data_IF_197300957177
#
_entry.id   IF_197300957177
#
_cell.length_a   1.000
_cell.length_b   1.000
_cell.length_c   1.000
_cell.angle_alpha   90.00
_cell.angle_beta   90.00
_cell.angle_gamma   90.00
#
_symmetry.space_group_name_H-M   'P 1'
#
loop_
_entity.id
_entity.type
_entity.pdbx_description
1 polymer ?
#
# COMPACT_ATOMS: atom_id res chain seq x y z
N UNK A 1 82.52 -53.26 -3.19
CA UNK A 1 81.46 -54.00 -3.78
C UNK A 1 80.19 -53.91 -2.98
N UNK A 2 79.24 -53.78 -4.15
CA UNK A 2 78.00 -53.37 -3.61
C UNK A 2 76.92 -52.42 -2.51
N UNK A 3 76.84 -51.47 -3.08
CA UNK A 3 75.72 -50.83 -2.54
C UNK A 3 74.38 -50.89 -2.01
N UNK A 4 73.85 -50.57 -0.99
CA UNK A 4 72.28 -50.46 -0.49
C UNK A 4 72.47 -48.86 0.32
N UNK A 5 72.14 -47.67 -0.79
CA UNK A 5 70.74 -46.56 -0.36
C UNK A 5 69.79 -46.31 1.02
N UNK A 6 69.79 -45.61 1.52
CA UNK A 6 68.79 -44.95 2.23
C UNK A 6 68.80 -43.48 1.56
N UNK A 7 68.04 -42.90 0.79
CA UNK A 7 67.50 -41.24 0.70
C UNK A 7 67.38 -40.67 1.62
N UNK A 8 67.92 -39.84 2.01
CA UNK A 8 66.98 -38.57 2.76
C UNK A 8 66.77 -38.02 2.22
N UNK A 9 65.40 -37.30 2.13
CA UNK A 9 64.65 -36.11 1.97
C UNK A 9 65.10 -35.17 2.61
N UNK A 10 65.41 -34.27 1.24
CA UNK A 10 65.14 -32.57 1.56
C UNK A 10 64.63 -31.93 0.86
N UNK A 11 63.33 -31.69 1.03
CA UNK A 11 62.09 -30.70 0.23
C UNK A 11 62.21 -29.43 0.79
N UNK A 12 62.80 -28.98 -0.71
CA UNK A 12 63.37 -27.14 -1.15
C UNK A 12 61.31 -26.59 -1.18
N UNK A 13 61.31 -25.90 0.46
CA UNK A 13 59.85 -24.97 0.08
C UNK A 13 60.27 -23.49 -0.36
N UNK A 14 59.75 -24.14 -1.82
CA UNK A 14 59.90 -22.43 -2.67
C UNK A 14 58.41 -22.13 -2.12
N UNK A 15 58.74 -20.69 -1.25
CA UNK A 15 57.66 -19.95 -1.00
C UNK A 15 56.90 -19.23 -1.89
N UNK A 16 55.79 -19.95 -2.89
CA UNK A 16 55.17 -19.16 -3.85
C UNK A 16 54.13 -18.15 -3.48
N UNK A 17 55.06 -16.50 -3.64
CA UNK A 17 54.12 -15.49 -3.42
C UNK A 17 53.17 -15.09 -4.40
N UNK A 18 52.05 -15.75 -3.77
CA UNK A 18 50.27 -16.05 -4.18
C UNK A 18 49.79 -14.96 -4.04
N UNK A 19 50.10 -13.34 -4.83
CA UNK A 19 49.33 -12.56 -4.84
C UNK A 19 47.56 -12.82 -4.68
N UNK A 20 47.15 -12.86 -3.63
CA UNK A 20 46.00 -12.68 -2.99
C UNK A 20 45.17 -11.52 -3.85
N UNK A 21 44.24 -12.15 -4.78
CA UNK A 21 43.58 -11.43 -5.49
C UNK A 21 42.44 -11.48 -4.53
N UNK A 22 42.24 -10.29 -3.79
CA UNK A 22 40.54 -10.53 -3.22
C UNK A 22 39.60 -10.07 -3.92
N UNK A 23 38.76 -11.30 -3.86
CA UNK A 23 37.67 -10.83 -4.99
C UNK A 23 36.22 -9.67 -3.84
N UNK A 24 36.15 -8.52 -4.82
CA UNK A 24 35.57 -7.60 -3.98
C UNK A 24 33.93 -8.48 -4.25
N UNK A 25 33.50 -8.60 -2.76
CA UNK A 25 32.77 -8.90 -2.68
C UNK A 25 31.77 -7.52 -3.00
N UNK A 26 30.99 -8.17 -4.33
CA UNK A 26 29.81 -7.34 -4.99
C UNK A 26 29.12 -7.47 -3.71
N UNK A 27 28.20 -6.37 -3.08
CA UNK A 27 27.50 -6.68 -2.21
C UNK A 27 26.49 -6.67 -3.13
N UNK A 28 25.57 -8.25 -2.54
CA UNK A 28 24.28 -8.33 -2.91
C UNK A 28 23.28 -6.98 -2.91
N UNK A 29 22.56 -6.68 -3.49
CA UNK A 29 21.48 -5.14 -3.48
C UNK A 29 20.76 -6.28 -2.50
N UNK A 30 20.66 -5.60 -0.93
CA UNK A 30 19.49 -5.38 -0.89
C UNK A 30 18.29 -4.95 -1.30
N UNK A 31 17.25 -5.65 -1.62
CA UNK A 31 16.61 -5.46 -2.48
C UNK A 31 15.19 -4.25 -1.03
N UNK A 32 15.23 -3.46 -0.68
CA UNK A 32 14.38 -2.89 0.44
C UNK A 32 13.20 -3.29 0.38
N UNK A 33 12.59 -3.53 0.96
CA UNK A 33 11.15 -3.46 1.35
C UNK A 33 9.88 -2.72 0.51
N UNK A 34 9.16 -3.25 -0.49
CA UNK A 34 8.62 -2.64 -1.02
C UNK A 34 6.92 -2.45 -0.32
N UNK A 35 7.43 -0.77 0.26
CA UNK A 35 6.74 -0.24 1.04
C UNK A 35 5.91 0.48 0.19
N UNK A 36 4.58 0.84 0.49
CA UNK A 36 3.56 2.13 -0.56
C UNK A 36 1.98 2.41 0.24
N UNK A 37 2.25 3.88 0.33
CA UNK A 37 1.73 4.23 0.63
C UNK A 37 -0.57 4.14 0.70
N UNK A 38 -1.42 4.84 1.34
CA UNK A 38 -2.93 4.97 1.27
C UNK A 38 -3.16 6.21 1.53
N UNK A 39 -4.34 6.58 1.91
CA UNK A 39 -5.05 7.56 1.83
C UNK A 39 -4.84 7.61 3.57
N UNK A 40 -4.28 8.24 4.30
CA UNK A 40 -3.88 9.09 5.42
C UNK A 40 -5.38 10.18 6.08
N UNK A 41 -5.64 10.61 5.15
CA UNK A 41 -6.96 12.00 5.28
C UNK A 41 -7.66 12.00 4.07
N UNK A 42 -9.18 11.29 4.16
CA UNK A 42 -9.66 10.79 5.29
C UNK A 42 -8.69 9.25 5.40
N UNK A 43 -8.79 8.49 6.55
CA UNK A 43 -7.53 7.19 6.90
C UNK A 43 -8.47 6.31 6.10
N UNK A 44 -8.00 5.68 5.23
CA UNK A 44 -8.36 4.12 5.04
C UNK A 44 -8.61 3.57 5.63
N UNK A 45 -9.53 2.65 5.40
CA UNK A 45 -10.37 1.13 6.21
C UNK A 45 -9.22 0.95 6.86
N UNK A 46 -8.26 -0.04 6.26
CA UNK A 46 -6.91 -0.82 6.49
C UNK A 46 -5.50 0.09 7.47
N UNK A 47 -6.04 1.53 7.33
CA UNK A 47 -4.51 2.58 7.81
C UNK A 47 -5.67 3.05 9.02
N UNK A 48 -6.63 3.14 9.15
CA UNK A 48 -7.27 3.39 10.44
C UNK A 48 -7.34 2.34 11.39
N UNK A 49 -7.29 0.93 11.45
CA UNK A 49 -7.71 -0.05 12.28
C UNK A 49 -5.63 -0.14 12.23
N UNK A 50 -4.97 -0.12 11.25
CA UNK A 50 -3.50 -0.19 12.08
C UNK A 50 -2.84 0.79 12.41
N UNK A 51 -3.16 2.36 12.41
CA UNK A 51 -3.12 3.34 13.15
C UNK A 51 -3.55 3.55 14.88
N UNK A 52 -4.71 2.17 15.39
CA UNK A 52 -5.38 1.70 16.59
C UNK A 52 -4.21 1.26 17.67
N UNK A 53 -3.32 0.82 16.92
CA UNK A 53 -2.65 -0.29 17.68
C UNK A 53 -3.46 -0.61 18.68
N UNK A 54 -4.83 -1.75 18.39
CA UNK A 54 -5.37 -2.24 19.60
C UNK A 54 -5.28 -3.43 19.57
N UNK A 55 -5.04 -4.65 18.51
CA UNK A 55 -4.62 -5.35 17.92
C UNK A 55 -3.38 -6.30 17.87
N UNK A 56 -2.35 -5.74 18.85
CA UNK A 56 -1.27 -6.13 19.13
C UNK A 56 -1.25 -7.72 20.10
N UNK A 57 -2.36 -7.79 20.65
CA UNK A 57 -2.77 -8.89 21.69
C UNK A 57 -3.40 -9.68 20.84
N UNK A 58 -4.10 -10.05 19.99
CA UNK A 58 -5.56 -9.99 19.32
C UNK A 58 -6.57 -9.59 19.21
N UNK A 59 -7.95 -9.77 19.27
CA UNK A 59 -9.14 -9.01 18.75
C UNK A 59 -9.89 -8.49 19.82
N UNK A 60 -9.47 -9.03 21.31
CA UNK A 60 -9.97 -8.65 22.66
C UNK A 60 -9.92 -6.99 22.99
N UNK A 61 -9.19 -6.68 22.21
CA UNK A 61 -8.39 -5.14 22.57
C UNK A 61 -9.07 -3.91 21.21
N UNK A 62 -9.71 -4.52 20.16
CA UNK A 62 -9.76 -3.38 19.31
C UNK A 62 -11.11 -3.27 19.69
N UNK A 63 -11.38 -1.70 19.72
CA UNK A 63 -12.25 -0.46 19.53
C UNK A 63 -13.49 -0.51 19.04
N UNK A 64 -13.08 -0.32 18.11
CA UNK A 64 -13.86 -0.35 16.49
C UNK A 64 -14.15 -1.59 16.11
N UNK A 65 -15.70 -2.08 16.17
CA UNK A 65 -16.12 -3.12 15.64
C UNK A 65 -15.65 -3.55 14.19
N UNK A 66 -15.90 -2.94 13.56
CA UNK A 66 -15.54 -3.08 11.85
C UNK A 66 -14.03 -3.44 11.83
N UNK A 67 -12.85 -2.69 12.48
CA UNK A 67 -12.04 -3.36 12.75
C UNK A 67 -11.67 -4.99 13.24
N UNK A 68 -12.23 -4.88 14.36
CA UNK A 68 -12.60 -6.29 15.00
C UNK A 68 -13.16 -7.25 14.38
N UNK A 69 -14.50 -6.95 13.63
CA UNK A 69 -14.63 -8.24 12.56
C UNK A 69 -14.04 -8.46 11.42
N UNK A 70 -12.95 -7.28 10.86
CA UNK A 70 -12.25 -7.44 9.90
C UNK A 70 -11.01 -8.40 10.05
N UNK A 71 -10.56 -7.87 11.49
CA UNK A 71 -9.17 -9.11 12.24
C UNK A 71 -9.19 -10.33 12.61
N UNK A 72 -10.88 -10.73 12.78
CA UNK A 72 -11.24 -11.70 13.30
C UNK A 72 -11.60 -12.83 12.10
N UNK A 73 -11.49 -12.27 11.19
CA UNK A 73 -11.64 -13.30 9.70
C UNK A 73 -10.93 -12.88 9.01
N UNK A 74 -9.79 -12.50 9.19
CA UNK A 74 -8.62 -12.32 8.36
C UNK A 74 -7.27 -13.66 8.36
N UNK A 75 -8.19 -14.55 9.27
CA UNK A 75 -7.26 -15.98 9.56
C UNK A 75 -7.52 -16.44 11.28
N UNK A 76 -6.91 -17.58 10.97
CA UNK A 76 -6.80 -18.62 12.15
C UNK A 76 -6.04 -17.46 13.22
N UNK A 77 -4.65 -17.67 13.12
CA UNK A 77 -3.76 -17.44 14.15
C UNK A 77 -3.66 -15.67 14.37
N UNK A 78 -2.84 -15.08 14.94
CA UNK A 78 -3.04 -13.77 15.41
C UNK A 78 -2.16 -12.95 14.63
N UNK A 79 -1.32 -13.50 14.12
CA UNK A 79 0.11 -13.56 13.09
C UNK A 79 -0.64 -13.21 11.00
N UNK A 80 -1.51 -13.79 11.34
CA UNK A 80 -1.79 -13.98 9.90
C UNK A 80 -2.92 -13.10 10.21
N UNK A 81 -3.77 -12.53 11.17
CA UNK A 81 -4.95 -11.67 11.14
C UNK A 81 -4.09 -10.01 11.63
N UNK A 82 -3.22 -10.24 11.64
CA UNK A 82 -2.37 -9.02 12.28
C UNK A 82 -1.88 -8.34 10.90
N UNK A 83 -1.68 -8.78 9.83
CA UNK A 83 -1.44 -9.25 8.41
C UNK A 83 -2.24 -7.98 8.27
N UNK A 84 -3.28 -7.92 7.77
CA UNK A 84 -4.76 -6.80 7.41
C UNK A 84 -4.20 -5.46 7.43
N UNK A 85 -3.65 -5.23 8.66
CA UNK A 85 -2.87 -3.61 9.06
C UNK A 85 -1.74 -3.64 9.61
N UNK A 86 -0.93 -4.54 9.29
CA UNK A 86 0.71 -4.16 9.45
C UNK A 86 0.78 -4.25 8.00
N UNK A 87 0.32 -4.64 7.20
CA UNK A 87 0.86 -4.36 5.47
C UNK A 87 -0.37 -3.30 5.21
N UNK A 88 -0.54 -2.62 5.74
CA UNK A 88 -1.33 -0.84 5.43
C UNK A 88 -0.78 -0.60 3.94
N UNK A 89 0.43 -0.32 3.82
CA UNK A 89 0.80 0.12 2.42
C UNK A 89 1.49 -0.79 1.63
N UNK A 90 0.40 -1.50 1.25
CA UNK A 90 0.62 -3.12 0.19
C UNK A 90 -0.92 -2.93 -0.55
N UNK A 91 -1.82 -2.23 -0.09
CA UNK A 91 -3.36 -2.62 -1.18
C UNK A 91 -3.18 -2.59 -2.37
N UNK A 92 -2.47 -3.58 -3.45
CA UNK A 92 -1.88 -3.04 -4.60
C UNK A 92 -1.89 -4.10 -5.29
N UNK A 93 -2.12 -3.83 -6.76
CA UNK A 93 -1.93 -4.73 -8.08
C UNK A 93 -0.88 -4.35 -9.29
N UNK A 94 -0.20 -5.49 -9.64
CA UNK A 94 0.20 -4.90 -11.14
C UNK A 94 -0.36 -4.74 -12.31
N UNK A 95 -0.74 -3.74 -12.48
CA UNK A 95 -1.88 -3.09 -13.48
C UNK A 95 -0.06 -3.46 -14.96
N UNK A 96 -0.68 -4.65 -15.65
CA UNK A 96 0.30 -4.47 -16.72
C UNK A 96 -0.11 -3.98 -17.84
N UNK A 97 1.23 -3.55 -19.14
CA UNK A 97 0.66 -2.25 -19.95
C UNK A 97 -0.57 -2.53 -20.94
N UNK A 98 -1.52 -3.79 -21.19
CA UNK A 98 -2.56 -4.18 -21.70
C UNK A 98 -3.69 -4.29 -21.08
N UNK A 99 -3.41 -4.29 -19.74
CA UNK A 99 -4.50 -4.06 -18.32
C UNK A 99 -4.39 -2.76 -17.34
N UNK A 100 -4.29 -1.50 -18.53
CA UNK A 100 -4.11 -0.09 -18.03
C UNK A 100 -6.19 0.30 -18.64
N UNK A 101 -6.67 -0.99 -17.63
CA UNK A 101 -8.40 -0.79 -18.17
C UNK A 101 -8.62 0.97 -17.15
N UNK A 102 -9.62 1.52 -17.78
CA UNK A 102 -10.27 2.64 -16.66
C UNK A 102 -10.42 2.20 -15.06
N UNK A 103 -11.20 0.85 -15.23
CA UNK A 103 -11.27 -0.20 -14.17
C UNK A 103 -10.82 -1.65 -14.12
N UNK A 104 -10.08 -2.28 -13.22
CA UNK A 104 -8.95 -3.23 -13.63
C UNK A 104 -9.83 -4.16 -12.79
N UNK A 105 -11.31 -5.03 -13.57
CA UNK A 105 -12.21 -6.01 -12.76
C UNK A 105 -11.48 -7.01 -13.17
N UNK A 106 -10.69 -7.33 -13.44
CA UNK A 106 -10.23 -8.94 -13.90
C UNK A 106 -9.33 -9.03 -12.20
N UNK A 107 -8.35 -7.90 -12.00
CA UNK A 107 -7.25 -7.79 -10.72
C UNK A 107 -8.13 -7.74 -9.47
N UNK A 108 -8.89 -6.51 -9.88
CA UNK A 108 -9.62 -6.24 -8.81
C UNK A 108 -11.27 -6.26 -8.76
N UNK A 109 -11.74 -7.42 -8.72
CA UNK A 109 -13.23 -7.67 -8.54
C UNK A 109 -14.30 -6.69 -8.16
N UNK A 110 -15.50 -6.74 -8.56
CA UNK A 110 -16.16 -6.26 -8.16
C UNK A 110 -17.01 -6.75 -6.71
N UNK A 111 -17.08 -5.79 -5.73
CA UNK A 111 -17.15 -6.42 -4.25
C UNK A 111 -15.63 -6.84 -3.26
N UNK A 112 -14.53 -6.53 -4.30
CA UNK A 112 -12.93 -6.41 -4.14
C UNK A 112 -12.17 -5.17 -3.97
N UNK A 113 -12.89 -3.99 -4.10
CA UNK A 113 -11.91 -2.97 -4.15
C UNK A 113 -11.15 -2.57 -3.01
N UNK A 114 -11.90 -2.30 -1.59
CA UNK A 114 -10.95 -2.23 -0.53
C UNK A 114 -10.00 -2.97 -0.22
N UNK A 115 -9.81 -4.53 -0.82
CA UNK A 115 -8.45 -5.17 -0.63
C UNK A 115 -7.73 -5.31 -1.46
N UNK A 116 -7.70 -4.33 -2.71
CA UNK A 116 -7.45 -4.16 -3.96
C UNK A 116 -7.14 -5.68 -5.05
N UNK A 117 -8.61 -6.31 -4.42
CA UNK A 117 -8.44 -7.71 -5.19
C UNK A 117 -7.87 -9.11 -4.75
N UNK A 118 -7.19 -8.69 -3.36
CA UNK A 118 -6.30 -10.00 -2.62
C UNK A 118 -7.10 -10.77 -1.85
N UNK A 119 -6.93 -12.21 -2.18
CA UNK A 119 -7.85 -12.48 -1.08
C UNK A 119 -7.63 -12.48 0.41
N UNK A 120 -5.79 -11.94 0.57
CA UNK A 120 -5.42 -12.52 1.85
C UNK A 120 -5.65 -10.93 3.00
N UNK A 121 -6.26 -10.06 1.98
CA UNK A 121 -7.03 -8.97 2.64
C UNK A 121 -8.80 -8.99 2.47
N UNK A 122 -9.19 -9.66 1.92
CA UNK A 122 -10.53 -9.67 1.67
C UNK A 122 -11.62 -9.06 2.65
N UNK A 123 -11.16 -9.76 3.86
CA UNK A 123 -12.12 -9.10 5.45
C UNK A 123 -12.45 -7.60 5.21
N UNK A 124 -11.50 -6.86 4.78
CA UNK A 124 -11.51 -5.27 4.72
C UNK A 124 -12.88 -4.76 3.94
N UNK A 125 -13.14 -5.37 3.19
CA UNK A 125 -14.57 -5.38 1.93
C UNK A 125 -15.76 -5.07 2.95
N UNK A 126 -16.01 -5.92 3.46
CA UNK A 126 -17.63 -6.44 3.85
C UNK A 126 -18.27 -5.03 4.56
N UNK A 127 -19.51 -4.26 4.15
CA UNK A 127 -20.19 -3.01 4.34
C UNK A 127 -20.36 -3.27 6.24
N UNK A 128 -20.01 -2.25 6.37
CA UNK A 128 -20.53 -1.91 8.03
C UNK A 128 -20.62 -0.55 8.68
N UNK A 129 -21.69 -0.02 9.20
CA UNK A 129 -21.50 1.38 9.76
C UNK A 129 -20.70 0.94 10.75
N UNK A 130 -19.93 0.82 11.48
CA UNK A 130 -18.70 0.69 12.30
C UNK A 130 -17.68 0.82 11.74
N UNK A 131 -17.77 0.98 10.57
CA UNK A 131 -16.36 1.49 9.62
C UNK A 131 -15.98 2.98 10.40
N UNK A 132 -14.74 3.33 10.75
CA UNK A 132 -14.53 4.63 11.22
C UNK A 132 -15.05 5.85 9.62
N UNK A 133 -15.75 6.81 10.00
CA UNK A 133 -16.16 8.17 9.14
C UNK A 133 -15.66 9.23 9.31
N UNK A 134 -15.43 9.93 8.04
CA UNK A 134 -14.36 11.20 8.69
C UNK A 134 -15.27 12.23 8.06
N UNK A 135 -15.69 13.46 8.85
CA UNK A 135 -16.45 14.23 8.48
C UNK A 135 -15.31 15.30 7.67
N UNK A 136 -15.59 15.93 5.83
CA UNK A 136 -14.88 15.75 5.10
C UNK A 136 -15.97 17.20 4.79
N UNK A 137 -14.66 18.49 4.98
CA UNK A 137 -15.50 19.83 4.37
C UNK A 137 -15.31 20.26 2.74
N UNK A 138 -16.20 20.39 1.92
CA UNK A 138 -16.49 20.91 0.75
C UNK A 138 -16.41 22.11 1.17
N UNK A 139 -15.54 22.78 -0.45
CA UNK A 139 -15.39 23.88 -0.27
C UNK A 139 -15.03 24.21 -2.17
N UNK A 140 -15.89 25.32 -2.34
CA UNK A 140 -15.85 25.38 -4.11
C UNK A 140 -16.22 23.97 -4.87
N UNK A 141 -16.79 22.99 -4.47
CA UNK A 141 -17.35 21.64 -4.59
C UNK A 141 -15.57 21.39 -4.75
N UNK A 142 -14.76 21.21 -4.08
CA UNK A 142 -13.51 20.33 -3.91
C UNK A 142 -13.37 19.61 -2.55
N UNK A 143 -12.73 18.92 -2.20
CA UNK A 143 -12.16 18.39 -1.04
C UNK A 143 -10.47 18.12 -0.70
N UNK A 144 -9.83 18.68 0.73
CA UNK A 144 -8.97 18.01 0.72
C UNK A 144 -8.33 17.14 1.14
N UNK A 145 -7.66 16.32 0.35
CA UNK A 145 -6.67 14.79 1.02
C UNK A 145 -5.31 14.66 0.98
N UNK A 146 -5.42 14.12 2.19
CA UNK A 146 -3.70 13.48 2.14
C UNK A 146 -3.74 11.59 2.15
N UNK A 147 -2.69 11.98 0.90
CA UNK A 147 -1.89 10.50 0.97
C UNK A 147 -0.61 9.92 1.22
N UNK A 148 -0.51 9.27 2.44
CA UNK A 148 0.93 8.82 3.27
C UNK A 148 1.47 7.60 1.94
N UNK A 149 3.11 8.03 1.80
CA UNK A 149 3.63 7.13 1.10
C UNK A 149 4.82 7.11 1.51
N UNK A 150 5.13 5.19 2.17
CA UNK A 150 6.33 5.34 2.84
C UNK A 150 7.73 5.46 1.05
N UNK A 151 7.28 5.11 0.36
CA UNK A 151 8.03 5.19 -0.74
C UNK A 151 7.32 6.48 -1.67
N UNK A 152 8.06 7.04 -2.27
CA UNK A 152 7.61 8.40 -2.82
C UNK A 152 7.85 8.08 -4.39
N UNK A 153 6.78 7.78 -5.16
CA UNK A 153 6.78 7.57 -6.68
C UNK A 153 6.16 8.68 -7.95
N UNK A 154 6.77 9.25 -8.37
CA UNK A 154 6.85 10.53 -9.36
C UNK A 154 8.14 10.04 -10.85
N UNK A 155 7.02 10.10 -12.07
CA UNK A 155 5.66 9.95 -12.10
C UNK A 155 4.63 9.44 -11.58
N UNK A 156 3.78 9.59 -11.21
CA UNK A 156 2.24 8.79 -10.64
C UNK A 156 0.89 9.59 -10.87
N UNK A 157 0.28 9.18 -10.81
CA UNK A 157 -1.30 9.37 -11.32
C UNK A 157 -2.44 9.30 -9.90
N UNK A 158 -3.71 10.45 -9.58
CA UNK A 158 -4.31 9.74 -9.01
C UNK A 158 -5.11 9.93 -9.15
N UNK A 159 -6.35 8.81 -9.10
CA UNK A 159 -7.67 8.76 -9.49
C UNK A 159 -8.28 8.35 -7.88
N UNK A 160 -9.37 9.95 -7.83
CA UNK A 160 -10.27 9.39 -7.01
C UNK A 160 -11.72 9.58 -7.19
N UNK A 161 -12.54 8.18 -6.68
CA UNK A 161 -14.02 7.73 -7.19
C UNK A 161 -14.63 8.24 -5.79
N UNK A 162 -15.97 8.39 -5.72
CA UNK A 162 -16.98 8.37 -5.02
C UNK A 162 -17.91 7.28 -4.62
N UNK A 163 -18.63 6.92 -3.98
CA UNK A 163 -19.78 6.21 -4.04
C UNK A 163 -20.50 6.55 -2.78
N UNK A 164 -22.40 6.07 -2.91
CA UNK A 164 -23.07 5.91 -1.34
C UNK A 164 -23.54 4.78 -1.49
N UNK A 165 -23.08 3.95 -2.24
CA UNK A 165 -23.51 2.36 -1.99
C UNK A 165 -22.45 1.34 -1.26
N UNK A 166 -23.10 0.78 -0.34
CA UNK A 166 -22.65 0.02 0.43
C UNK A 166 -22.20 -1.36 0.07
N UNK A 167 -22.85 -1.70 -1.56
CA UNK A 167 -22.03 -2.81 -1.97
C UNK A 167 -21.25 -2.15 -3.18
N UNK A 168 -19.96 -2.20 -3.35
CA UNK A 168 -18.45 -1.57 -4.05
C UNK A 168 -18.77 -2.38 -5.68
N UNK A 169 -19.02 -1.42 -6.53
CA UNK A 169 -18.79 -2.70 -7.64
C UNK A 169 -18.31 -1.12 -8.30
N UNK A 170 -17.47 -1.29 -9.59
CA UNK A 170 -16.73 -0.39 -10.34
C UNK A 170 -17.87 0.58 -11.33
N UNK A 171 -18.95 -0.27 -11.16
CA UNK A 171 -20.02 0.84 -12.14
C UNK A 171 -21.07 1.63 -10.89
N UNK A 172 -20.82 1.48 -9.57
CA UNK A 172 -21.59 2.08 -8.98
C UNK A 172 -20.68 3.61 -8.24
N UNK A 173 -19.02 3.51 -8.64
CA UNK A 173 -18.53 4.20 -8.64
C UNK A 173 -18.21 5.60 -9.25
N UNK A 174 -18.23 7.13 -9.16
CA UNK A 174 -18.51 8.24 -10.04
C UNK A 174 -16.88 8.88 -9.74
N UNK A 175 -16.50 8.54 -10.76
CA UNK A 175 -14.51 9.46 -10.46
C UNK A 175 -14.61 10.83 -10.83
N UNK A 176 -13.57 11.64 -9.83
CA UNK A 176 -13.73 13.04 -9.60
C UNK A 176 -13.18 13.08 -11.03
N UNK A 177 -14.01 14.60 -11.66
CA UNK A 177 -13.26 15.31 -13.38
C UNK A 177 -12.38 16.00 -12.61
N UNK A 178 -11.47 15.77 -11.52
CA UNK A 178 -10.22 16.81 -11.61
C UNK A 178 -9.42 16.34 -10.17
N UNK A 179 -8.13 15.85 -10.13
CA UNK A 179 -7.82 15.62 -8.88
C UNK A 179 -6.12 16.29 -9.41
N UNK A 180 -5.79 17.46 -8.20
CA UNK A 180 -4.67 18.02 -8.57
C UNK A 180 -3.50 17.61 -7.10
N UNK A 181 -2.67 17.10 -7.44
CA UNK A 181 -1.14 16.86 -6.36
C UNK A 181 -0.76 18.46 -6.40
N UNK A 182 -0.87 19.08 -4.90
CA UNK A 182 -0.02 20.04 -4.12
C UNK A 182 1.05 19.83 -3.98
N UNK A 183 1.84 21.21 -4.25
CA UNK A 183 3.38 21.24 -4.21
C UNK A 183 4.24 20.30 -4.37
N UNK A 184 5.99 20.16 -4.43
CA UNK A 184 6.20 19.07 -4.69
C UNK A 184 6.49 17.95 -3.28
N UNK A 185 6.42 16.55 -3.61
CA UNK A 185 6.49 15.48 -2.77
C UNK A 185 7.76 16.00 -1.48
N UNK A 186 7.50 15.51 -0.82
CA UNK A 186 8.63 16.05 0.41
C UNK A 186 9.33 14.78 0.44
N UNK A 187 10.32 14.10 -0.49
CA UNK A 187 11.62 13.36 -0.53
C UNK A 187 12.99 13.31 0.64
N UNK A 188 12.69 14.80 1.44
CA UNK A 188 14.34 14.94 2.01
C UNK A 188 13.87 14.02 3.54
N UNK A 189 12.61 13.61 3.86
CA UNK A 189 12.24 13.36 5.08
C UNK A 189 12.94 11.94 5.83
N UNK A 190 13.76 11.30 6.81
CA UNK A 190 13.81 10.41 7.11
C UNK A 190 12.32 8.99 7.64
N UNK A 191 10.69 9.67 7.29
CA UNK A 191 10.05 9.52 7.31
C UNK A 191 9.20 8.90 5.49
N UNK A 192 7.56 8.66 6.26
CA UNK A 192 6.97 8.75 4.96
C UNK A 192 6.43 9.70 4.56
N UNK A 193 7.01 10.09 3.61
CA UNK A 193 6.31 11.36 2.76
C UNK A 193 4.55 11.29 2.80
N UNK A 194 4.22 12.64 1.85
CA UNK A 194 2.76 12.78 1.88
C UNK A 194 2.78 13.03 0.34
N UNK A 195 1.64 13.11 -0.08
CA UNK A 195 0.64 14.22 -1.13
C UNK A 195 -0.58 14.61 -1.11
N UNK A 196 -0.49 16.00 -0.89
CA UNK A 196 -1.78 16.62 -1.14
C UNK A 196 -2.73 16.36 -1.86
N UNK A 197 -3.65 16.11 -2.10
CA UNK A 197 -4.44 16.21 -3.09
C UNK A 197 -5.87 17.27 -3.27
N UNK A 198 -5.54 18.12 -4.27
CA UNK A 198 -7.14 19.12 -4.22
C UNK A 198 -7.99 18.02 -5.22
N UNK A 199 -9.07 17.50 -4.90
CA UNK A 199 -9.86 16.78 -5.27
C UNK A 199 -11.61 17.47 -5.64
N UNK A 200 -11.67 17.40 -6.98
CA UNK A 200 -13.27 18.04 -7.61
C UNK A 200 -14.40 16.67 -7.27
N UNK A 201 -15.15 17.21 -7.19
CA UNK A 201 -15.90 16.50 -6.37
C UNK A 201 -16.91 16.53 -8.01
N UNK A 202 -17.34 15.44 -8.10
CA UNK A 202 -18.65 15.04 -9.31
C UNK A 202 -19.76 15.58 -9.00
N UNK A 203 -20.59 15.68 -10.40
CA UNK A 203 -21.77 17.09 -9.81
C UNK A 203 -22.68 16.16 -9.33
N UNK A 204 -22.86 16.84 -8.48
CA UNK A 204 -24.26 16.15 -7.24
C UNK A 204 -23.70 15.45 -6.01
N UNK A 205 -22.45 15.06 -6.06
CA UNK A 205 -21.52 14.36 -4.63
C UNK A 205 -21.93 14.98 -3.65
N UNK A 206 -22.09 15.92 -3.22
CA UNK A 206 -22.52 16.33 -1.46
C UNK A 206 -23.20 15.61 -0.86
N UNK A 207 -22.42 14.80 0.29
CA UNK A 207 -23.79 13.64 0.59
C UNK A 207 -23.65 14.16 2.35
N UNK A 208 -25.05 14.73 2.44
CA UNK A 208 -25.03 14.24 4.01
C UNK A 208 -25.25 13.04 5.05
N UNK A 209 -24.97 11.85 3.99
CA UNK A 209 -24.80 10.79 4.44
C UNK A 209 -23.43 10.17 4.57
N UNK A 210 -23.41 9.21 4.92
CA UNK A 210 -22.15 8.51 4.50
C UNK A 210 -21.88 8.41 3.32
N UNK A 211 -20.31 8.14 2.84
CA UNK A 211 -19.97 8.03 1.13
C UNK A 211 -18.97 7.15 1.30
N UNK A 212 -18.46 6.56 0.35
CA UNK A 212 -17.20 5.88 0.10
C UNK A 212 -15.91 6.53 -0.39
N UNK A 213 -15.06 7.13 -0.39
CA UNK A 213 -13.84 7.55 -1.18
C UNK A 213 -13.09 6.61 -1.61
N UNK A 214 -12.69 5.82 -2.72
CA UNK A 214 -11.95 5.05 -3.07
C UNK A 214 -11.13 5.80 -3.87
N UNK A 215 -9.74 5.60 -3.60
CA UNK A 215 -8.63 6.52 -4.71
C UNK A 215 -7.46 4.83 -5.15
N UNK A 216 -7.11 5.14 -6.49
CA UNK A 216 -6.15 4.26 -6.99
C UNK A 216 -4.74 5.75 -6.92
N UNK A 217 -3.62 5.02 -6.53
CA UNK A 217 -2.33 5.71 -6.89
C UNK A 217 -1.64 5.08 -8.04
N UNK A 218 -1.84 5.23 -9.09
CA UNK A 218 -0.88 4.62 -10.18
C UNK A 218 0.91 4.60 -9.94
N UNK A 219 1.71 4.06 -10.14
CA UNK A 219 2.69 4.57 -10.89
C UNK A 219 2.75 4.56 -12.28
N UNK A 220 4.10 5.76 -13.00
CA UNK A 220 3.72 5.50 -14.33
C UNK A 220 5.06 5.25 -14.27
N UNK A 221 5.70 4.24 -14.24
CA UNK A 221 7.47 3.70 -14.04
C UNK A 221 7.25 2.39 -14.82
N UNK A 222 8.08 2.89 -16.14
CA UNK A 222 8.16 1.27 -16.82
C UNK A 222 9.15 0.50 -16.07
N UNK A 223 8.75 -0.72 -16.04
CA UNK A 223 7.56 -2.00 -16.19
C UNK A 223 6.73 -2.08 -15.56
N UNK A 224 7.29 -1.46 -13.73
CA UNK A 224 6.55 -1.46 -12.70
C UNK A 224 5.10 -0.33 -12.77
N UNK A 225 3.62 -1.22 -13.37
CA UNK A 225 2.84 -0.43 -13.38
C UNK A 225 2.09 -0.59 -12.17
N UNK A 226 2.27 -0.62 -10.46
CA UNK A 226 1.82 -1.21 -9.46
C UNK A 226 0.51 -0.12 -9.30
N UNK A 227 -0.46 -0.06 -9.43
CA UNK A 227 -1.28 0.62 -9.12
C UNK A 227 -1.91 0.39 -7.26
N UNK A 228 -1.87 1.34 -6.34
CA UNK A 228 -2.31 0.94 -4.98
C UNK A 228 -4.06 1.33 -4.56
N UNK A 229 -4.98 0.85 -3.75
CA UNK A 229 -6.34 0.73 -3.78
C UNK A 229 -6.40 1.23 -2.16
N UNK A 230 -7.28 2.24 -1.99
CA UNK A 230 -7.72 2.53 -0.71
C UNK A 230 -9.02 3.37 -0.92
N UNK A 231 -10.04 2.32 0.69
CA UNK A 231 -11.30 3.25 0.77
C UNK A 231 -11.54 3.66 2.04
N UNK A 232 -11.79 4.99 1.97
CA UNK A 232 -11.73 5.72 3.03
C UNK A 232 -13.73 5.57 3.59
N UNK A 233 -14.19 6.06 4.40
CA UNK A 233 -15.45 6.26 4.65
C UNK A 233 -15.70 7.48 4.89
N UNK A 234 -16.52 7.90 4.67
CA UNK A 234 -16.74 9.93 4.71
C UNK A 234 -18.32 10.16 4.61
N UNK A 235 -18.27 11.68 5.42
CA UNK A 235 -19.93 12.56 5.43
C UNK A 235 -19.27 13.78 4.69
N UNK A 236 -19.52 14.14 3.35
CA UNK A 236 -18.95 15.44 2.94
C UNK A 236 -19.67 16.61 3.13
N UNK A 237 -19.55 17.76 3.80
CA UNK A 237 -20.24 18.65 4.29
C UNK A 237 -20.16 19.76 3.22
N UNK A 238 -20.86 20.04 2.68
CA UNK A 238 -20.78 21.50 1.85
C UNK A 238 -20.43 22.79 3.24
N UNK A 239 -19.34 23.69 3.27
CA UNK A 239 -18.99 24.91 3.90
C UNK A 239 -19.69 26.04 2.89
N UNK A 240 -20.47 26.84 3.38
CA UNK A 240 -20.96 27.85 3.38
C UNK A 240 -19.68 29.17 3.09
#
# INVERSE_FOLDING_TARGET
MKYHKLALSIIMLYGFCSTVQAAEQSAVKKTPEIYHGTSELPPSRQYYCYSQQDYNNGSSGIKNAACKEAYENAGEENWERARIFDNWNTYSQNLSGSQYPDKPKDLVPDGKLCSAGKSDFDSINPPSNAWHTSNLEVKDGRVQLTYIASQMHDPSEFRVFLTDQDHLTWDSLKESPDVKVKGEPDTDNIGPGRYYLDVKLPEGYVSESRSLLYIMWERNEDPARETFFSCSDVVLKETK
#
